data_IF_748778015584
#
_entry.id   IF_748778015584
#
_cell.length_a   1.000
_cell.length_b   1.000
_cell.length_c   1.000
_cell.angle_alpha   90.00
_cell.angle_beta   90.00
_cell.angle_gamma   90.00
#
_symmetry.space_group_name_H-M   'P 1'
#
loop_
_entity.id
_entity.type
_entity.pdbx_description
1 polymer ?
#
# COMPACT_ATOMS: atom_id res chain seq x y z
N UNK A 1 -26.39 16.14 22.70
CA UNK A 1 -26.99 14.98 22.15
C UNK A 1 -25.39 14.47 21.83
N UNK A 2 -25.03 13.36 22.14
CA UNK A 2 -24.34 12.52 21.95
C UNK A 2 -24.78 11.43 20.72
N UNK A 3 -24.67 11.49 19.61
CA UNK A 3 -24.25 10.31 18.95
C UNK A 3 -23.96 9.49 19.02
N UNK A 4 -24.43 8.14 19.60
CA UNK A 4 -24.01 6.64 19.68
C UNK A 4 -24.01 6.50 18.20
N UNK A 5 -22.30 5.91 17.87
CA UNK A 5 -22.37 5.38 16.51
C UNK A 5 -22.91 3.98 16.99
N UNK A 6 -24.09 3.66 16.40
CA UNK A 6 -25.14 2.29 16.15
C UNK A 6 -23.77 1.77 16.05
N UNK A 7 -23.40 0.57 16.49
CA UNK A 7 -22.06 -0.28 16.07
C UNK A 7 -23.29 -1.41 15.29
N UNK A 8 -23.94 -0.99 14.22
CA UNK A 8 -24.61 -2.08 13.34
C UNK A 8 -23.99 -3.32 13.71
N UNK A 9 -24.74 -4.56 13.77
CA UNK A 9 -24.73 -5.90 13.99
C UNK A 9 -23.66 -6.50 13.23
N UNK A 10 -22.80 -6.12 13.24
CA UNK A 10 -21.88 -6.74 12.17
C UNK A 10 -21.46 -8.45 11.50
N UNK A 11 -22.45 -8.95 12.89
CA UNK A 11 -23.12 -10.18 12.56
C UNK A 11 -23.79 -10.38 11.39
N UNK A 12 -24.46 -9.28 10.93
CA UNK A 12 -25.14 -8.98 9.75
C UNK A 12 -24.70 -8.53 8.45
N UNK A 13 -23.24 -8.43 8.48
CA UNK A 13 -22.25 -7.85 6.93
C UNK A 13 -22.21 -9.62 6.58
N UNK A 14 -22.09 -8.68 5.19
CA UNK A 14 -22.53 -10.46 3.91
C UNK A 14 -20.86 -10.66 3.88
N UNK A 15 -20.09 -10.12 4.23
CA UNK A 15 -18.69 -10.38 4.29
C UNK A 15 -18.27 -10.96 5.18
N UNK A 16 -19.13 -10.88 6.84
CA UNK A 16 -18.88 -11.43 7.87
C UNK A 16 -19.57 -13.03 7.62
N UNK A 17 -20.26 -13.38 7.03
CA UNK A 17 -21.20 -14.40 6.54
C UNK A 17 -19.75 -15.55 5.95
N UNK A 18 -19.02 -14.68 4.49
CA UNK A 18 -18.37 -15.23 4.05
C UNK A 18 -16.91 -16.15 5.07
N UNK A 19 -16.54 -14.70 5.98
CA UNK A 19 -15.65 -15.01 6.52
C UNK A 19 -15.85 -15.89 7.77
N UNK A 20 -17.33 -16.17 8.43
CA UNK A 20 -17.80 -16.90 9.51
C UNK A 20 -17.38 -18.57 8.58
N UNK A 21 -17.81 -18.45 7.48
CA UNK A 21 -18.01 -19.78 6.35
C UNK A 21 -16.16 -20.40 6.33
N UNK A 22 -15.12 -19.35 6.92
CA UNK A 22 -14.04 -19.86 6.13
C UNK A 22 -13.75 -20.48 7.79
N UNK A 23 -13.71 -20.11 8.44
CA UNK A 23 -13.48 -20.52 9.96
C UNK A 23 -14.36 -21.17 9.96
N UNK A 24 -15.50 -21.97 9.92
CA UNK A 24 -16.31 -23.16 9.71
C UNK A 24 -15.68 -23.92 8.53
N UNK A 25 -14.52 -24.02 7.90
CA UNK A 25 -14.19 -24.64 6.89
C UNK A 25 -14.45 -24.97 5.78
N UNK A 26 -15.11 -23.70 5.46
CA UNK A 26 -14.88 -23.40 3.93
C UNK A 26 -14.20 -23.20 2.98
N UNK A 27 -13.59 -23.82 1.82
CA UNK A 27 -12.30 -23.57 1.39
C UNK A 27 -12.81 -22.01 0.52
N UNK A 28 -11.59 -21.04 0.27
CA UNK A 28 -11.49 -19.90 -0.23
C UNK A 28 -11.96 -19.87 -1.27
N UNK A 29 -11.22 -20.73 -2.35
CA UNK A 29 -12.01 -21.23 -3.61
C UNK A 29 -13.35 -21.18 -3.66
N UNK A 30 -14.28 -21.43 -2.89
CA UNK A 30 -15.39 -21.55 -3.34
C UNK A 30 -16.47 -20.09 -3.09
N UNK A 31 -15.35 -19.45 -2.70
CA UNK A 31 -16.15 -18.19 -2.85
C UNK A 31 -15.24 -17.31 -4.29
N UNK A 32 -14.62 -17.98 -5.03
CA UNK A 32 -13.69 -17.26 -6.33
C UNK A 32 -14.82 -16.97 -7.44
N UNK A 33 -14.89 -15.75 -8.07
CA UNK A 33 -15.79 -15.09 -8.85
C UNK A 33 -17.00 -14.99 -8.37
N UNK A 34 -17.44 -15.05 -7.13
CA UNK A 34 -18.26 -14.88 -6.70
C UNK A 34 -18.75 -13.24 -6.15
N UNK A 35 -20.14 -12.88 -5.32
CA UNK A 35 -20.03 -11.65 -4.84
C UNK A 35 -19.48 -10.68 -3.85
N UNK A 36 -18.48 -11.92 -3.28
CA UNK A 36 -17.43 -11.69 -2.24
C UNK A 36 -16.27 -11.95 -2.61
N UNK A 37 -15.76 -12.05 -3.98
CA UNK A 37 -14.75 -11.95 -4.03
C UNK A 37 -14.12 -10.41 -4.60
N UNK A 38 -13.35 -9.82 -4.33
CA UNK A 38 -13.50 -8.47 -4.48
C UNK A 38 -12.87 -8.44 -5.77
N UNK A 39 -11.85 -9.16 -6.02
CA UNK A 39 -10.93 -8.60 -7.86
C UNK A 39 -12.53 -8.99 -8.85
N UNK A 40 -13.46 -9.86 -8.65
CA UNK A 40 -14.33 -10.29 -9.71
C UNK A 40 -15.55 -8.92 -9.83
N UNK A 41 -16.24 -8.54 -8.24
CA UNK A 41 -17.03 -7.48 -8.21
C UNK A 41 -16.26 -6.17 -9.21
N UNK A 42 -14.68 -5.71 -8.54
CA UNK A 42 -13.90 -4.44 -9.10
C UNK A 42 -14.23 -5.13 -10.32
N UNK A 43 -13.64 -5.92 -11.04
CA UNK A 43 -13.70 -6.54 -12.32
C UNK A 43 -14.82 -5.84 -13.59
N UNK A 44 -16.38 -6.23 -12.85
CA UNK A 44 -17.23 -6.06 -13.57
C UNK A 44 -17.51 -5.07 -13.51
N UNK A 45 -17.35 -3.69 -12.64
CA UNK A 45 -17.70 -2.27 -12.72
C UNK A 45 -17.51 -1.75 -13.70
N UNK A 46 -18.62 -1.09 -14.65
CA UNK A 46 -18.96 -0.89 -15.92
C UNK A 46 -18.02 0.26 -15.89
N UNK A 47 -17.42 0.64 -17.16
CA UNK A 47 -16.52 2.10 -17.41
C UNK A 47 -17.34 2.77 -17.73
N UNK A 48 -18.87 2.81 -17.98
CA UNK A 48 -19.81 3.68 -18.11
C UNK A 48 -20.27 4.20 -16.31
N UNK A 49 -20.19 3.15 -15.71
CA UNK A 49 -20.42 3.65 -14.06
C UNK A 49 -19.26 4.57 -13.55
N UNK A 50 -18.28 3.93 -13.62
CA UNK A 50 -16.82 4.43 -13.00
C UNK A 50 -17.06 6.43 -13.66
N UNK A 51 -17.14 6.20 -15.41
CA UNK A 51 -17.22 7.18 -16.42
C UNK A 51 -18.66 8.33 -15.38
N UNK A 52 -19.23 8.12 -15.73
CA UNK A 52 -20.86 8.51 -14.81
C UNK A 52 -21.00 8.47 -13.20
N UNK A 53 -19.98 8.87 -12.64
CA UNK A 53 -19.90 8.45 -11.19
C UNK A 53 -21.13 7.61 -10.80
N UNK A 54 -22.11 6.34 -11.34
CA UNK A 54 -22.30 5.84 -11.26
C UNK A 54 -22.26 4.94 -9.42
N UNK A 55 -22.41 5.56 -8.52
CA UNK A 55 -21.95 4.94 -7.52
C UNK A 55 -22.97 4.17 -6.88
N UNK A 56 -24.60 4.06 -7.17
CA UNK A 56 -25.22 3.04 -6.25
C UNK A 56 -25.18 1.72 -7.23
N UNK A 57 -24.56 1.60 -8.72
CA UNK A 57 -24.39 0.52 -9.45
C UNK A 57 -23.47 -0.48 -8.61
N UNK A 58 -22.60 0.00 -7.65
CA UNK A 58 -21.62 -0.89 -7.11
C UNK A 58 -21.90 -1.63 -5.93
N UNK A 59 -21.64 -2.91 -5.59
CA UNK A 59 -22.37 -3.65 -4.62
C UNK A 59 -21.34 -3.22 -3.29
N UNK A 60 -21.38 -1.89 -2.75
CA UNK A 60 -20.71 -1.71 -1.67
C UNK A 60 -20.93 -2.12 -0.56
N UNK A 61 -22.26 -2.62 -0.44
CA UNK A 61 -23.07 -3.18 0.95
C UNK A 61 -22.53 -4.52 1.45
N UNK A 62 -22.01 -5.15 0.28
CA UNK A 62 -21.20 -6.35 0.42
C UNK A 62 -19.80 -6.66 1.07
N UNK A 63 -18.92 -5.47 1.37
CA UNK A 63 -18.04 -5.13 1.92
C UNK A 63 -18.12 -4.54 3.41
N UNK A 64 -17.55 -4.62 4.11
CA UNK A 64 -16.98 -4.10 5.74
C UNK A 64 -17.12 -2.49 5.13
N UNK A 65 -17.82 -1.57 5.87
CA UNK A 65 -17.28 0.02 5.87
C UNK A 65 -17.63 0.41 3.91
N UNK A 66 -18.22 -0.62 3.53
CA UNK A 66 -18.64 -0.13 1.79
C UNK A 66 -19.13 1.03 1.74
N UNK A 67 -20.32 1.51 2.46
CA UNK A 67 -21.12 2.62 2.33
C UNK A 67 -20.12 4.09 2.84
N UNK A 68 -19.39 4.26 3.84
CA UNK A 68 -18.56 4.84 4.37
C UNK A 68 -17.42 5.01 3.21
N UNK A 69 -17.10 4.14 2.33
CA UNK A 69 -16.22 4.23 1.03
C UNK A 69 -16.87 4.90 0.33
N UNK A 70 -18.00 4.37 -0.04
CA UNK A 70 -18.87 5.15 -0.98
C UNK A 70 -19.44 6.73 -0.65
N UNK A 71 -19.50 6.69 0.59
CA UNK A 71 -20.04 8.24 0.88
C UNK A 71 -18.44 8.98 0.62
N UNK A 72 -17.32 8.48 0.98
CA UNK A 72 -15.91 9.55 0.72
C UNK A 72 -15.67 9.41 -0.90
N UNK A 73 -15.93 8.73 -1.35
CA UNK A 73 -15.75 9.15 -2.84
C UNK A 73 -17.04 10.01 -3.43
N UNK A 74 -18.12 10.22 -3.28
CA UNK A 74 -19.09 10.62 -3.74
C UNK A 74 -18.36 12.34 -2.96
N UNK A 75 -18.30 12.30 -2.14
CA UNK A 75 -17.49 13.59 -1.51
C UNK A 75 -16.44 13.99 -1.79
N UNK A 76 -15.48 13.31 -2.50
CA UNK A 76 -14.50 13.60 -3.18
C UNK A 76 -14.72 14.23 -4.74
N UNK A 77 -15.64 13.40 -4.88
CA UNK A 77 -15.86 13.70 -6.79
C UNK A 77 -17.04 15.12 -6.67
N UNK A 78 -17.96 15.25 -6.06
CA UNK A 78 -18.90 16.33 -5.90
C UNK A 78 -17.98 17.88 -5.40
N UNK A 79 -17.09 17.74 -4.20
CA UNK A 79 -16.56 19.08 -3.69
C UNK A 79 -17.47 19.40 -2.58
N UNK A 80 -18.43 19.21 -2.25
CA UNK A 80 -19.73 20.01 -1.95
C UNK A 80 -19.13 20.12 -0.24
N UNK A 81 -17.85 19.59 0.01
CA UNK A 81 -17.76 19.79 2.06
C UNK A 81 -16.61 20.49 2.07
N UNK A 82 -16.48 21.98 2.78
CA UNK A 82 -15.20 22.72 3.20
C UNK A 82 -14.71 21.90 4.60
N UNK A 83 -15.37 20.84 5.20
CA UNK A 83 -14.90 20.75 6.94
C UNK A 83 -14.54 18.90 6.77
N UNK A 84 -15.63 18.44 5.61
CA UNK A 84 -14.86 16.92 5.18
C UNK A 84 -14.95 16.71 4.17
N UNK A 85 -13.55 16.45 3.54
CA UNK A 85 -13.22 16.07 2.39
C UNK A 85 -13.14 14.95 2.29
N UNK A 86 -13.68 14.27 1.84
CA UNK A 86 -13.39 12.50 1.48
C UNK A 86 -11.81 11.88 1.73
N UNK A 87 -11.00 13.15 1.49
CA UNK A 87 -9.57 12.65 1.60
C UNK A 87 -9.31 12.06 3.06
N UNK A 88 -8.27 11.13 2.93
CA UNK A 88 -7.73 10.16 4.22
C UNK A 88 -8.80 8.98 4.34
N UNK A 89 -10.11 8.84 4.28
CA UNK A 89 -10.57 8.10 3.91
C UNK A 89 -10.72 6.68 3.34
N UNK A 90 -9.89 6.37 2.08
CA UNK A 90 -9.52 5.32 1.70
C UNK A 90 -8.04 4.99 2.62
N UNK A 91 -6.88 6.23 2.18
CA UNK A 91 -6.19 5.77 3.20
C UNK A 91 -5.78 5.04 4.45
N UNK A 92 -6.90 6.17 5.36
CA UNK A 92 -6.93 5.64 6.89
C UNK A 92 -7.73 4.20 6.78
N UNK A 93 -8.93 4.07 6.03
CA UNK A 93 -8.76 2.38 6.36
C UNK A 93 -8.31 1.45 5.58
N UNK A 94 -7.12 1.30 4.62
CA UNK A 94 -6.31 1.30 4.38
C UNK A 94 -5.47 1.00 5.80
N UNK A 95 -5.13 1.91 6.55
CA UNK A 95 -4.34 1.96 7.21
C UNK A 95 -4.77 1.18 8.64
N UNK A 96 -6.06 1.06 8.86
CA UNK A 96 -6.70 -0.27 9.62
C UNK A 96 -6.75 -1.34 9.25
N UNK A 97 -6.45 -2.24 8.51
CA UNK A 97 -6.48 -3.09 7.33
C UNK A 97 -7.74 -3.70 7.19
N UNK A 98 -8.28 -2.35 6.71
CA UNK A 98 -9.46 -2.64 5.86
C UNK A 98 -9.41 -1.96 4.83
N UNK A 99 -9.26 -3.39 3.58
CA UNK A 99 -9.03 -2.83 2.48
C UNK A 99 -10.24 -2.92 1.11
N UNK A 100 -10.74 -4.00 1.35
CA UNK A 100 -11.99 -4.87 0.46
C UNK A 100 -12.97 -3.91 -0.06
N UNK A 101 -13.70 -3.01 0.84
CA UNK A 101 -14.15 -1.50 0.36
C UNK A 101 -13.67 -0.27 0.35
N UNK A 102 -12.08 -0.51 -0.09
CA UNK A 102 -10.98 0.77 -0.59
C UNK A 102 -10.76 0.84 -2.19
N UNK A 103 -10.49 -0.84 -2.41
CA UNK A 103 -10.30 -1.22 -3.67
C UNK A 103 -11.68 -0.34 -4.32
N UNK A 104 -12.96 -0.74 -4.15
CA UNK A 104 -13.92 -0.83 -5.06
C UNK A 104 -14.11 0.85 -5.34
N UNK A 105 -13.24 2.18 -4.30
CA UNK A 105 -12.90 3.30 -5.15
C UNK A 105 -11.92 3.49 -5.67
N UNK A 106 -11.15 2.80 -6.11
CA UNK A 106 -9.85 2.83 -7.23
C UNK A 106 -10.44 3.32 -8.52
N UNK A 107 -11.01 2.47 -9.32
CA UNK A 107 -11.33 2.86 -10.41
C UNK A 107 -11.88 4.42 -10.64
N UNK A 108 -12.97 5.12 -9.74
CA UNK A 108 -12.86 6.61 -9.47
C UNK A 108 -12.41 7.34 -9.54
N UNK A 109 -11.61 7.08 -8.15
CA UNK A 109 -10.56 7.47 -7.91
C UNK A 109 -9.15 8.49 -8.81
N UNK A 110 -9.20 7.24 -9.65
CA UNK A 110 -8.56 7.22 -10.97
C UNK A 110 -9.05 8.79 -11.92
N UNK A 111 -10.59 8.61 -11.75
CA UNK A 111 -11.08 9.70 -13.21
C UNK A 111 -11.37 11.04 -12.56
N UNK A 112 -11.13 10.94 -10.73
CA UNK A 112 -11.03 12.15 -9.90
C UNK A 112 -9.51 12.83 -10.25
N UNK A 113 -8.58 11.85 -10.15
CA UNK A 113 -7.16 12.43 -10.75
C UNK A 113 -6.57 12.84 -11.98
N UNK A 114 -7.16 12.06 -13.10
CA UNK A 114 -7.31 12.18 -14.20
C UNK A 114 -7.73 13.71 -14.80
N UNK A 115 -9.17 14.11 -14.01
CA UNK A 115 -9.83 15.66 -14.54
C UNK A 115 -8.97 16.66 -13.92
N UNK A 116 -8.33 17.30 -15.08
CA UNK A 116 -7.26 18.42 -14.71
C UNK A 116 -7.52 19.67 -14.14
N UNK A 117 -9.02 19.61 -13.69
CA UNK A 117 -9.94 20.55 -13.67
C UNK A 117 -10.38 20.41 -12.46
N UNK A 118 -9.70 19.37 -11.54
CA UNK A 118 -11.01 18.99 -10.24
C UNK A 118 -9.68 19.43 -9.33
N UNK A 119 -10.59 20.21 -8.76
CA UNK A 119 -9.84 20.99 -7.31
C UNK A 119 -9.29 19.48 -6.60
N UNK A 120 -9.64 18.07 -6.53
CA UNK A 120 -9.16 17.68 -5.30
C UNK A 120 -8.49 16.48 -5.96
N UNK A 121 -7.82 16.52 -7.26
CA UNK A 121 -7.75 15.47 -7.98
C UNK A 121 -6.19 14.94 -7.78
N UNK A 122 -5.07 15.63 -6.67
CA UNK A 122 -4.17 15.43 -6.17
C UNK A 122 -4.09 14.69 -4.64
N UNK A 123 -5.22 14.84 -4.30
CA UNK A 123 -5.65 14.24 -3.41
C UNK A 123 -6.40 12.80 -3.86
N UNK A 124 -7.15 12.78 -4.72
CA UNK A 124 -7.27 11.28 -5.00
C UNK A 124 -6.52 10.52 -5.23
N UNK A 125 -5.92 11.34 -6.34
CA UNK A 125 -4.32 10.38 -6.95
C UNK A 125 -3.28 9.56 -5.76
N UNK A 126 -3.56 10.90 -4.48
CA UNK A 126 -2.37 9.68 -3.60
C UNK A 126 -3.85 8.70 -2.87
N UNK A 127 -5.05 8.43 -2.77
CA UNK A 127 -5.88 7.48 -2.14
C UNK A 127 -5.54 6.18 -3.65
N UNK A 128 -5.38 6.09 -4.61
CA UNK A 128 -5.40 5.29 -5.38
C UNK A 128 -4.40 4.21 -5.57
N UNK A 129 -3.54 4.36 -4.86
CA UNK A 129 -2.37 3.41 -4.46
C UNK A 129 -2.34 2.65 -3.02
N UNK A 130 -3.43 3.56 -2.22
CA UNK A 130 -3.26 2.65 -0.78
C UNK A 130 -4.07 1.02 -0.84
N UNK A 131 -4.54 1.14 -1.50
CA UNK A 131 -5.39 -0.14 -1.61
C UNK A 131 -4.49 -1.52 -2.32
N UNK A 132 -3.63 -1.15 -3.37
CA UNK A 132 -2.64 -1.75 -4.14
C UNK A 132 -1.36 -2.26 -3.16
N UNK A 133 -0.92 -2.17 -2.37
CA UNK A 133 0.38 -2.30 -1.42
C UNK A 133 0.15 -3.51 -0.07
N UNK A 134 1.05 -4.26 -0.09
CA UNK A 134 1.26 -5.18 2.10
C UNK A 134 1.46 -4.28 2.55
N UNK A 135 0.39 -3.59 3.09
CA UNK A 135 0.66 -3.39 4.50
C UNK A 135 2.16 -1.80 4.88
N UNK A 136 1.54 -0.63 4.69
CA UNK A 136 2.05 0.64 5.00
C UNK A 136 2.62 0.96 5.78
N UNK A 137 3.04 0.41 7.20
CA UNK A 137 3.67 0.90 8.23
C UNK A 137 5.12 0.09 8.83
N UNK A 138 5.85 0.87 8.43
CA UNK A 138 7.15 0.77 9.34
C UNK A 138 7.76 -0.50 8.41
N UNK A 139 7.80 -0.92 7.27
CA UNK A 139 8.56 -2.03 6.77
C UNK A 139 9.46 -1.38 5.64
N UNK A 140 11.22 -1.56 6.18
CA UNK A 140 11.66 -0.44 5.42
C UNK A 140 13.41 -2.05 5.15
N UNK A 141 12.50 -3.37 5.46
CA UNK A 141 13.98 -4.47 4.96
C UNK A 141 13.82 -4.39 3.40
N UNK A 142 15.03 -5.01 3.03
CA UNK A 142 15.05 -5.50 1.70
C UNK A 142 14.12 -6.04 0.84
N UNK A 143 13.71 -7.16 1.70
CA UNK A 143 12.81 -8.19 0.96
C UNK A 143 11.38 -7.78 0.89
N UNK A 144 10.88 -6.49 1.75
CA UNK A 144 9.94 -6.32 1.87
C UNK A 144 9.14 -4.69 1.47
N UNK A 145 9.94 -3.70 1.17
CA UNK A 145 10.20 -2.55 1.22
C UNK A 145 9.18 -2.35 -0.41
N UNK A 146 10.04 -3.01 -1.19
CA UNK A 146 9.10 -3.03 -2.63
C UNK A 146 8.58 -4.30 -2.95
N UNK A 147 8.12 -5.50 -2.21
CA UNK A 147 7.65 -6.15 -2.28
C UNK A 147 6.36 -6.64 -3.01
N UNK A 148 5.90 -6.89 -3.94
CA UNK A 148 4.65 -7.39 -4.21
C UNK A 148 3.97 -8.95 -3.98
N UNK A 149 3.98 -8.92 -3.03
CA UNK A 149 3.33 -10.47 -3.32
C UNK A 149 2.31 -11.38 -3.99
N UNK A 150 2.14 -12.14 -5.02
CA UNK A 150 1.73 -12.07 -6.48
C UNK A 150 1.09 -13.51 -6.17
N UNK A 151 1.83 -14.13 -5.40
CA UNK A 151 1.46 -15.92 -5.17
C UNK A 151 0.00 -15.88 -4.07
N UNK A 152 -1.43 -15.51 -4.75
CA UNK A 152 -1.87 -16.15 -4.10
C UNK A 152 -2.21 -18.10 -4.01
N UNK A 153 -1.43 -18.16 -3.08
CA UNK A 153 -0.96 -19.84 -3.01
C UNK A 153 -2.58 -20.49 -2.74
N UNK A 154 -2.91 -21.15 -3.75
CA UNK A 154 -4.46 -21.80 -2.96
C UNK A 154 -4.70 -22.67 -1.86
N UNK A 155 -3.45 -23.13 -1.35
CA UNK A 155 -3.21 -24.22 -0.67
C UNK A 155 -2.80 -23.86 0.98
N UNK A 156 -2.62 -22.14 1.12
CA UNK A 156 -3.10 -21.57 2.28
C UNK A 156 -4.17 -20.85 2.84
N UNK A 157 -4.88 -21.36 3.67
CA UNK A 157 -6.29 -20.27 4.42
C UNK A 157 -5.98 -18.65 4.47
N UNK A 158 -4.50 -18.44 4.53
CA UNK A 158 -3.76 -17.11 4.43
C UNK A 158 -3.19 -17.24 3.10
N UNK A 159 -3.31 -15.95 1.68
CA UNK A 159 -2.28 -15.82 0.96
C UNK A 159 -1.18 -15.53 1.95
N UNK A 160 -0.15 -15.02 1.16
CA UNK A 160 1.42 -14.27 1.70
C UNK A 160 0.97 -12.45 3.06
N UNK A 161 -0.23 -12.37 2.17
CA UNK A 161 -0.70 -10.92 2.43
C UNK A 161 -1.47 -11.11 3.93
N UNK A 162 -1.83 -12.31 4.51
CA UNK A 162 -2.44 -12.76 5.89
C UNK A 162 -4.38 -11.90 5.39
N UNK A 163 -4.34 -11.73 6.70
CA UNK A 163 -5.98 -11.56 6.54
C UNK A 163 -6.41 -10.25 7.12
N UNK A 164 -7.03 -9.14 6.62
CA UNK A 164 -7.60 -7.63 7.33
C UNK A 164 -8.34 -8.30 8.49
N UNK A 165 -8.43 -7.10 9.30
CA UNK A 165 -9.10 -7.33 10.89
C UNK A 165 -10.43 -7.60 10.37
N UNK A 166 -10.88 -7.58 9.18
CA UNK A 166 -12.45 -7.92 9.06
C UNK A 166 -12.30 -9.36 8.76
N UNK A 167 -10.67 -10.27 8.90
CA UNK A 167 -11.08 -11.44 8.09
C UNK A 167 -10.63 -11.85 6.54
N UNK A 168 -10.96 -11.16 6.12
CA UNK A 168 -10.90 -10.51 5.00
C UNK A 168 -9.60 -11.14 3.71
N UNK A 169 -9.35 -11.91 3.19
CA UNK A 169 -8.09 -12.44 2.34
C UNK A 169 -7.42 -10.74 1.88
N UNK A 170 -6.36 -10.31 2.36
CA UNK A 170 -6.01 -9.23 2.23
C UNK A 170 -5.33 -9.08 0.73
N UNK A 171 -4.70 -10.37 -0.16
CA UNK A 171 -4.22 -10.43 -1.46
C UNK A 171 -5.38 -9.89 -2.31
N UNK A 172 -6.54 -10.61 -1.93
CA UNK A 172 -7.89 -10.38 -2.57
C UNK A 172 -7.70 -8.90 -2.94
N UNK A 173 -8.15 -7.90 -2.04
CA UNK A 173 -8.17 -6.61 -1.99
C UNK A 173 -6.86 -6.02 -2.69
N UNK A 174 -5.38 -6.68 -2.27
CA UNK A 174 -4.82 -6.23 -2.96
C UNK A 174 -4.81 -6.38 -4.84
N UNK A 175 -4.64 -7.38 -4.82
CA UNK A 175 -5.00 -7.85 -6.07
C UNK A 175 -5.87 -7.06 -6.79
N UNK A 176 -7.06 -6.88 -6.43
CA UNK A 176 -8.05 -5.82 -7.21
C UNK A 176 -7.63 -4.31 -7.30
N UNK A 177 -6.90 -4.14 -6.94
CA UNK A 177 -6.84 -2.71 -6.62
C UNK A 177 -5.58 -2.58 -7.81
N UNK A 178 -4.87 -3.14 -7.82
CA UNK A 178 -3.45 -3.42 -8.62
C UNK A 178 -4.12 -3.85 -10.16
N UNK A 179 -5.25 -4.30 -10.40
CA UNK A 179 -5.77 -4.98 -11.72
C UNK A 179 -6.64 -3.54 -12.14
N UNK A 180 -7.29 -2.85 -11.33
CA UNK A 180 -8.01 -1.39 -11.43
C UNK A 180 -6.89 -0.52 -11.74
N UNK A 181 -5.99 -0.25 -11.36
CA UNK A 181 -4.71 0.44 -11.72
C UNK A 181 -4.09 0.04 -12.63
N UNK A 182 -3.75 -0.85 -13.37
CA UNK A 182 -3.34 -1.32 -14.34
C UNK A 182 -4.08 -1.43 -15.71
N UNK A 183 -5.62 -1.28 -15.39
CA UNK A 183 -6.87 -1.28 -16.61
C UNK A 183 -7.05 0.49 -16.54
N UNK A 184 -6.21 0.83 -15.76
CA UNK A 184 -6.40 2.78 -16.09
C UNK A 184 -5.18 3.00 -16.21
N UNK A 185 -4.21 2.50 -16.70
CA UNK A 185 -2.89 3.16 -16.83
C UNK A 185 -2.61 4.13 -18.14
N UNK A 186 -3.79 3.48 -19.02
CA UNK A 186 -3.94 5.14 -19.83
C UNK A 186 -4.01 6.50 -19.17
N UNK A 187 -4.88 6.78 -18.21
CA UNK A 187 -5.53 7.76 -17.67
C UNK A 187 -4.04 8.16 -16.44
N UNK A 188 -3.43 6.85 -16.18
CA UNK A 188 -2.52 7.66 -15.20
C UNK A 188 -1.16 8.03 -15.86
N UNK A 189 -0.76 7.51 -17.06
CA UNK A 189 0.44 7.77 -17.33
C UNK A 189 0.76 9.30 -17.82
N UNK A 190 -0.60 10.16 -18.74
CA UNK A 190 -0.29 11.83 -18.26
C UNK A 190 0.33 12.73 -17.31
N UNK A 191 -0.66 11.95 -16.00
CA UNK A 191 -0.06 12.30 -14.74
C UNK A 191 1.80 12.64 -14.17
N UNK A 192 2.26 11.44 -15.07
CA UNK A 192 4.23 11.96 -15.06
C UNK A 192 4.38 13.15 -15.45
N UNK A 193 3.57 14.03 -16.39
CA UNK A 193 3.88 15.28 -17.15
C UNK A 193 3.29 16.21 -16.53
N UNK A 194 2.44 16.05 -14.92
CA UNK A 194 1.74 16.59 -14.22
C UNK A 194 2.76 18.16 -14.28
N UNK A 195 2.26 19.55 -13.54
CA UNK A 195 3.28 20.28 -13.64
C UNK A 195 3.60 20.58 -12.14
N UNK A 196 2.62 19.80 -11.46
CA UNK A 196 3.05 19.49 -10.05
C UNK A 196 3.69 18.39 -9.46
N UNK A 197 4.89 18.89 -9.19
CA UNK A 197 6.16 17.38 -8.65
C UNK A 197 5.13 16.61 -7.57
N UNK A 198 4.11 17.11 -6.81
CA UNK A 198 3.99 16.10 -6.05
C UNK A 198 2.62 15.36 -6.38
N UNK A 199 2.40 15.64 -7.86
CA UNK A 199 0.98 14.80 -8.88
C UNK A 199 2.05 14.06 -9.33
N UNK A 200 3.29 14.35 -9.88
CA UNK A 200 4.38 13.36 -10.93
C UNK A 200 5.10 12.60 -9.83
N UNK A 201 4.94 12.44 -8.33
CA UNK A 201 5.39 11.40 -7.83
C UNK A 201 4.25 10.57 -7.53
N UNK A 202 3.46 10.92 -7.18
CA UNK A 202 1.99 10.01 -6.84
C UNK A 202 1.85 9.60 -7.83
N UNK A 203 1.67 9.91 -8.93
CA UNK A 203 1.39 9.03 -10.05
C UNK A 203 2.75 8.06 -10.64
N UNK A 204 3.95 8.50 -10.03
CA UNK A 204 4.57 7.33 -10.16
C UNK A 204 4.39 6.32 -9.05
N UNK A 205 4.28 6.40 -8.20
CA UNK A 205 3.90 5.66 -7.27
C UNK A 205 2.65 4.82 -7.45
N UNK A 206 1.91 5.24 -7.91
CA UNK A 206 0.47 4.51 -8.25
C UNK A 206 0.75 3.51 -9.35
N UNK A 207 1.78 3.84 -10.55
CA UNK A 207 1.75 3.32 -12.01
C UNK A 207 2.52 1.96 -11.20
N UNK A 208 3.69 1.98 -10.13
CA UNK A 208 5.17 1.44 -9.78
C UNK A 208 3.87 0.13 -9.60
N UNK A 209 2.37 0.21 -9.12
CA UNK A 209 1.79 -1.15 -9.16
C UNK A 209 0.99 -1.68 -10.22
N UNK A 210 1.27 -1.12 -11.40
CA UNK A 210 0.41 -2.18 -12.15
C UNK A 210 1.30 -3.14 -13.05
N UNK A 211 0.46 -4.15 -13.16
CA UNK A 211 1.50 -4.63 -14.34
C UNK A 211 1.63 -4.14 -15.43
N UNK A 212 2.99 -4.69 -16.27
CA UNK A 212 3.76 -4.21 -16.97
C UNK A 212 4.06 -4.70 -18.02
N UNK A 213 3.39 -5.99 -18.36
CA UNK A 213 4.02 -6.96 -19.47
C UNK A 213 4.65 -6.18 -20.40
N UNK A 214 4.09 -4.83 -20.99
CA UNK A 214 4.19 -4.55 -22.65
C UNK A 214 5.60 -3.90 -22.58
N UNK A 215 6.18 -3.25 -20.88
CA UNK A 215 7.36 -2.66 -20.88
C UNK A 215 6.52 -0.72 -20.54
N UNK A 216 5.38 -0.88 -21.38
CA UNK A 216 5.07 0.83 -21.12
C UNK A 216 5.64 1.50 -20.17
N UNK A 217 4.60 1.20 -19.05
CA UNK A 217 4.97 1.88 -17.74
C UNK A 217 6.55 2.06 -17.16
N UNK A 218 7.13 1.23 -17.86
CA UNK A 218 9.29 1.26 -17.19
C UNK A 218 9.34 2.56 -18.54
N UNK A 219 9.04 2.24 -20.01
CA UNK A 219 9.69 3.59 -20.43
C UNK A 219 8.58 4.65 -20.38
N UNK A 220 7.88 4.58 -19.82
CA UNK A 220 7.23 6.34 -19.16
C UNK A 220 8.38 6.70 -18.32
N UNK A 221 8.31 6.16 -17.15
CA UNK A 221 8.95 6.63 -16.30
C UNK A 221 10.66 6.70 -16.73
N UNK A 222 11.33 6.24 -17.59
CA UNK A 222 12.84 6.44 -18.43
C UNK A 222 12.99 7.82 -18.61
N UNK A 223 11.72 7.68 -20.07
CA UNK A 223 11.93 9.13 -20.62
C UNK A 223 10.99 10.08 -19.79
N UNK A 224 10.90 10.11 -18.88
CA UNK A 224 10.39 11.16 -17.93
C UNK A 224 11.12 11.64 -17.00
N UNK A 225 12.06 10.49 -16.09
CA UNK A 225 13.51 10.28 -15.43
C UNK A 225 14.30 11.46 -16.42
N UNK A 226 14.69 11.01 -18.00
CA UNK A 226 15.26 12.39 -18.78
C UNK A 226 15.37 13.25 -19.45
N UNK A 227 14.22 13.48 -18.51
CA UNK A 227 13.48 14.94 -18.76
C UNK A 227 13.18 15.94 -17.86
N UNK A 228 13.25 15.47 -16.57
CA UNK A 228 12.52 15.75 -14.65
C UNK A 228 14.00 16.43 -14.27
N UNK A 229 13.59 17.58 -13.99
CA UNK A 229 14.87 18.36 -13.03
C UNK A 229 14.79 18.26 -11.76
N UNK A 230 13.53 18.26 -11.61
CA UNK A 230 13.07 17.63 -9.50
C UNK A 230 14.14 16.98 -8.89
N UNK A 231 15.04 16.69 -8.23
CA UNK A 231 15.52 15.80 -7.44
C UNK A 231 14.93 14.39 -7.03
N UNK A 232 13.93 15.09 -6.29
CA UNK A 232 12.88 14.46 -5.83
C UNK A 232 11.95 13.38 -6.39
N UNK A 233 11.10 14.02 -7.43
CA UNK A 233 10.40 13.27 -8.54
C UNK A 233 11.76 12.53 -9.10
N UNK A 234 12.87 12.49 -9.77
CA UNK A 234 13.55 11.90 -9.92
C UNK A 234 13.58 10.26 -9.45
N UNK A 235 14.41 10.73 -7.75
CA UNK A 235 14.38 9.53 -7.11
C UNK A 235 12.64 8.94 -6.88
N UNK A 236 11.73 9.18 -7.16
CA UNK A 236 10.55 8.61 -7.38
C UNK A 236 10.53 7.86 -8.34
N UNK A 237 11.21 8.41 -9.79
CA UNK A 237 10.51 7.72 -10.72
C UNK A 237 11.65 6.29 -10.78
N UNK A 238 12.99 6.62 -9.90
CA UNK A 238 13.83 5.56 -9.80
C UNK A 238 13.40 4.02 -9.05
N UNK A 239 12.32 5.13 -7.65
CA UNK A 239 12.21 4.24 -6.70
C UNK A 239 10.94 2.72 -7.54
N UNK A 240 9.93 3.69 -8.27
CA UNK A 240 8.84 3.26 -8.94
C UNK A 240 9.19 2.09 -9.90
N UNK A 241 10.85 2.56 -10.72
CA UNK A 241 10.97 1.30 -12.28
C UNK A 241 12.09 0.21 -11.00
N UNK A 242 12.43 0.44 -9.64
CA UNK A 242 13.14 -0.48 -8.79
C UNK A 242 11.73 -1.64 -8.53
N UNK A 243 10.11 -1.01 -8.21
CA UNK A 243 9.63 -1.81 -7.69
C UNK A 243 8.98 -2.32 -9.12
N UNK A 244 8.79 -1.62 -9.90
CA UNK A 244 8.00 -2.41 -11.59
C UNK A 244 8.78 -3.98 -11.71
N UNK A 245 10.32 -3.24 -11.47
CA UNK A 245 11.77 -4.69 -11.59
C UNK A 245 11.37 -5.44 -10.66
N UNK A 246 10.85 -5.56 -9.29
CA UNK A 246 10.94 -6.02 -8.53
C UNK A 246 9.76 -7.70 -8.76
N UNK A 247 8.42 -6.71 -9.52
CA UNK A 247 7.36 -7.42 -10.03
C UNK A 247 7.40 -8.43 -10.77
N UNK A 248 8.31 -7.54 -12.04
CA UNK A 248 8.37 -8.23 -12.89
C UNK A 248 9.94 -8.41 -13.41
N UNK A 249 11.26 -9.41 -13.18
CA UNK A 249 12.38 -9.01 -12.63
C UNK A 249 12.74 -9.06 -14.33
N UNK A 250 13.63 -7.67 -14.56
CA UNK A 250 14.09 -7.69 -15.78
C UNK A 250 15.57 -6.77 -15.50
N UNK A 251 16.48 -8.26 -15.69
CA UNK A 251 18.19 -7.94 -15.05
C UNK A 251 18.54 -6.60 -16.14
N UNK A 252 18.61 -5.97 -17.04
CA UNK A 252 18.87 -4.59 -17.90
C UNK A 252 18.02 -3.81 -17.02
N UNK A 253 17.18 -3.32 -16.04
CA UNK A 253 16.78 -2.22 -15.53
C UNK A 253 17.45 -2.37 -13.78
N UNK A 254 17.74 -3.60 -13.30
CA UNK A 254 18.06 -3.92 -12.08
C UNK A 254 20.17 -3.27 -12.31
N UNK A 255 20.26 -3.63 -13.61
CA UNK A 255 21.83 -3.08 -13.88
C UNK A 255 22.03 -1.43 -14.13
N UNK A 256 20.97 -0.95 -14.71
CA UNK A 256 20.72 0.62 -14.84
C UNK A 256 20.71 1.13 -13.53
N UNK A 257 19.82 0.91 -12.70
CA UNK A 257 19.73 1.02 -11.12
C UNK A 257 20.98 1.27 -10.38
N UNK A 258 22.02 0.38 -10.84
CA UNK A 258 23.33 -0.02 -9.99
C UNK A 258 24.22 1.20 -10.47
N UNK A 259 23.88 1.59 -11.93
CA UNK A 259 24.91 2.16 -12.34
C UNK A 259 24.88 3.85 -11.80
N UNK A 260 23.47 4.16 -11.63
CA UNK A 260 22.93 5.32 -11.12
C UNK A 260 23.61 5.54 -9.98
N UNK A 261 23.79 4.64 -8.98
CA UNK A 261 23.65 5.06 -7.60
C UNK A 261 25.38 4.91 -7.32
N UNK A 262 26.48 4.61 -8.16
CA UNK A 262 27.71 4.91 -8.83
C UNK A 262 28.12 6.31 -9.43
N UNK A 263 27.03 7.04 -9.87
CA UNK A 263 27.18 7.81 -11.20
C UNK A 263 27.67 9.24 -9.88
N UNK A 264 28.65 9.82 -9.68
CA UNK A 264 28.61 10.67 -8.98
C UNK A 264 27.88 11.81 -9.55
N UNK A 265 27.80 12.24 -10.84
CA UNK A 265 27.17 13.34 -11.62
C UNK A 265 25.53 13.30 -11.02
N UNK A 266 24.94 12.25 -10.47
CA UNK A 266 23.52 12.17 -10.16
C UNK A 266 23.56 13.15 -9.12
N UNK A 267 22.44 13.81 -8.68
CA UNK A 267 21.50 14.07 -7.82
C UNK A 267 21.67 13.54 -6.52
N UNK A 268 22.19 13.47 -5.21
CA UNK A 268 22.57 13.20 -4.04
C UNK A 268 21.16 11.91 -4.08
N UNK A 269 19.67 12.54 -4.08
CA UNK A 269 18.47 11.97 -4.09
C UNK A 269 18.11 10.93 -4.76
N UNK A 270 18.60 10.91 -5.96
CA UNK A 270 18.61 9.97 -7.01
C UNK A 270 19.48 8.66 -6.83
N UNK A 271 20.63 9.50 -6.18
CA UNK A 271 21.87 8.27 -5.70
C UNK A 271 21.13 7.03 -4.65
N UNK A 272 20.64 7.90 -3.57
CA UNK A 272 20.09 7.10 -2.19
C UNK A 272 19.02 6.51 -3.07
N UNK A 273 17.80 6.79 -3.72
CA UNK A 273 16.75 6.12 -4.70
C UNK A 273 17.47 5.13 -5.18
N UNK A 274 18.54 5.04 -6.00
CA UNK A 274 18.63 3.72 -6.44
C UNK A 274 19.62 3.01 -5.57
N UNK A 275 20.31 3.27 -4.69
CA UNK A 275 21.02 2.05 -3.96
C UNK A 275 19.84 1.21 -3.30
N UNK A 276 18.92 2.17 -2.87
CA UNK A 276 17.51 1.54 -1.82
C UNK A 276 16.66 0.20 -2.86
N UNK A 277 16.51 1.21 -3.83
CA UNK A 277 15.59 0.17 -5.06
C UNK A 277 16.61 -0.83 -5.97
N UNK A 278 18.22 -0.79 -5.80
CA UNK A 278 19.07 -1.60 -6.07
C UNK A 278 19.20 -3.18 -5.28
N UNK A 279 19.34 -2.31 -3.80
CA UNK A 279 19.11 -3.19 -2.70
C UNK A 279 18.15 -4.55 -2.40
N UNK A 280 16.62 -3.79 -2.64
CA UNK A 280 15.29 -4.50 -2.43
C UNK A 280 15.44 -5.33 -4.07
N UNK A 281 16.09 -5.31 -5.27
CA UNK A 281 16.36 -6.12 -6.21
C UNK A 281 17.31 -7.26 -6.16
N UNK A 282 18.25 -7.15 -4.90
CA UNK A 282 19.62 -8.04 -5.24
C UNK A 282 19.70 -9.05 -4.19
N UNK A 283 19.87 -10.03 -3.68
CA UNK A 283 20.78 -10.89 -2.17
C UNK A 283 22.09 -10.34 -2.43
N UNK A 284 22.55 -9.53 -3.38
CA UNK A 284 24.23 -9.85 -3.46
C UNK A 284 24.48 -9.13 -1.83
N UNK A 285 25.84 -9.58 -1.30
CA UNK A 285 26.40 -8.65 -0.58
C UNK A 285 26.21 -7.62 -0.32
N UNK A 286 26.20 -6.51 0.53
CA UNK A 286 26.10 -4.81 -0.21
C UNK A 286 27.83 -4.73 -0.19
N UNK A 287 28.16 -4.00 -0.85
CA UNK A 287 29.27 -3.62 -1.52
C UNK A 287 29.69 -2.50 -0.09
N UNK A 288 30.65 -2.57 0.13
CA UNK A 288 31.49 -1.73 1.53
C UNK A 288 31.06 0.30 0.80
N UNK A 289 31.70 0.16 0.04
CA UNK A 289 32.19 1.26 -0.64
C UNK A 289 30.44 1.82 -1.09
N UNK A 290 29.12 1.30 -1.23
CA UNK A 290 27.99 1.66 -0.48
C UNK A 290 27.34 2.26 0.43
N UNK A 291 27.54 1.14 1.56
CA UNK A 291 27.53 1.73 2.67
C UNK A 291 28.14 3.21 3.67
N UNK A 292 29.03 3.34 2.71
CA UNK A 292 30.04 4.62 2.93
C UNK A 292 29.26 5.84 2.83
N UNK A 293 29.40 5.50 0.83
CA UNK A 293 28.66 6.18 0.06
C UNK A 293 27.05 6.75 0.67
N UNK A 294 25.83 6.32 1.04
CA UNK A 294 24.66 6.11 1.70
C UNK A 294 24.91 6.77 3.07
N UNK A 295 25.96 6.67 3.76
CA UNK A 295 26.26 7.43 5.10
C UNK A 295 26.65 8.71 4.92
N UNK A 296 27.36 8.70 4.24
CA UNK A 296 27.64 10.12 3.45
C UNK A 296 26.59 11.26 3.16
N UNK A 297 25.66 10.60 2.14
CA UNK A 297 24.57 11.29 0.94
C UNK A 297 23.20 11.41 2.38
N UNK A 298 23.53 10.72 3.37
CA UNK A 298 22.18 10.41 4.16
C UNK A 298 21.79 11.62 5.35
N UNK A 299 22.01 12.60 4.85
CA UNK A 299 22.02 14.11 5.44
C UNK A 299 20.54 14.31 6.45
N UNK A 300 20.83 14.62 7.68
CA UNK A 300 19.36 14.73 8.14
C UNK A 300 18.37 15.62 7.64
N UNK A 301 18.90 16.83 6.32
CA UNK A 301 17.97 17.16 5.69
C UNK A 301 17.60 16.87 4.41
N UNK A 302 18.35 15.70 4.12
CA UNK A 302 17.94 15.30 2.68
C UNK A 302 16.70 13.98 3.17
N UNK A 303 17.32 13.21 4.57
CA UNK A 303 16.63 12.24 5.09
C UNK A 303 14.76 13.16 5.05
N UNK A 304 14.71 14.52 5.60
CA UNK A 304 13.13 15.27 5.97
C UNK A 304 12.98 15.43 4.18
N UNK A 305 13.75 15.78 3.46
CA UNK A 305 13.37 15.87 1.93
C UNK A 305 12.95 14.85 1.12
N UNK A 306 13.10 14.05 1.76
CA UNK A 306 12.63 12.36 1.07
C UNK A 306 11.43 11.87 1.80
N UNK A 307 10.91 12.13 2.83
CA UNK A 307 10.08 12.10 3.44
C UNK A 307 8.28 12.45 2.62
N UNK A 308 8.89 12.86 1.35
CA UNK A 308 7.88 13.42 -0.02
C UNK A 308 7.65 12.28 -0.70
N UNK A 309 8.26 11.44 -0.52
CA UNK A 309 8.37 9.90 -1.13
C UNK A 309 7.46 9.06 -0.20
N UNK A 310 6.31 8.63 -1.11
CA UNK A 310 5.70 7.57 -0.03
C UNK A 310 6.37 6.50 -0.24
N UNK A 311 6.85 6.41 -0.63
CA UNK A 311 8.10 4.79 0.05
C UNK A 311 8.61 5.36 1.39
N UNK A 312 8.80 6.55 1.41
CA UNK A 312 9.70 6.96 2.40
C UNK A 312 8.84 6.94 3.89
N UNK A 313 7.40 7.91 3.56
CA UNK A 313 6.66 7.97 4.31
C UNK A 313 5.87 7.29 4.92
N UNK A 314 5.84 5.45 4.60
CA UNK A 314 5.38 4.43 4.73
C UNK A 314 6.59 3.49 5.52
N UNK A 315 7.58 3.70 5.30
CA UNK A 315 8.98 3.36 6.16
C UNK A 315 8.73 3.87 7.38
N UNK A 316 8.49 5.56 7.40
CA UNK A 316 8.79 5.90 8.48
C UNK A 316 8.01 5.75 9.91
N UNK A 317 8.72 6.17 11.01
CA UNK A 317 8.66 5.60 11.96
C UNK A 317 8.73 6.95 13.01
N UNK A 318 7.97 6.78 14.53
CA UNK A 318 7.73 7.72 15.18
C UNK A 318 9.72 8.04 15.49
N UNK A 319 9.74 9.23 15.48
CA UNK A 319 11.35 9.80 15.73
C UNK A 319 12.23 9.69 14.55
N UNK A 320 12.03 8.93 13.66
CA UNK A 320 12.73 8.44 12.69
C UNK A 320 12.32 8.52 11.12
N UNK A 321 13.30 9.26 10.22
CA UNK A 321 12.73 9.33 9.08
C UNK A 321 12.62 7.88 8.28
N UNK A 322 11.67 7.85 6.89
CA UNK A 322 11.53 6.97 6.15
C UNK A 322 12.97 6.07 5.76
N UNK A 323 13.97 7.61 5.24
CA UNK A 323 15.01 7.17 4.56
C UNK A 323 16.13 6.46 5.55
N UNK A 324 16.38 7.16 7.00
CA UNK A 324 17.03 6.10 7.72
C UNK A 324 16.56 4.86 8.15
N UNK A 325 15.65 5.02 8.58
CA UNK A 325 14.83 3.69 9.08
C UNK A 325 15.44 2.52 8.11
N UNK A 326 14.84 2.71 6.45
CA UNK A 326 15.60 1.77 5.54
C UNK A 326 17.13 1.85 5.62
N UNK A 327 17.94 2.96 5.68
CA UNK A 327 19.53 2.11 5.96
C UNK A 327 19.82 2.09 6.66
N UNK A 328 19.30 1.98 8.29
CA UNK A 328 19.24 0.81 9.03
C UNK A 328 18.76 -0.56 8.88
N UNK A 329 18.03 -0.91 8.73
CA UNK A 329 17.27 -2.15 8.39
C UNK A 329 18.17 -2.86 6.72
N UNK A 330 18.56 -2.31 6.36
CA UNK A 330 19.15 -2.53 5.03
C UNK A 330 20.44 -2.91 4.85
N UNK A 331 21.26 -1.85 5.79
CA UNK A 331 22.57 -1.70 5.89
C UNK A 331 23.54 -1.39 7.27
N UNK A 332 22.81 -1.40 7.95
CA UNK A 332 23.15 -1.35 9.53
C UNK A 332 22.26 -2.27 10.72
N UNK A 333 22.12 -3.40 10.17
CA UNK A 333 20.71 -3.90 11.22
C UNK A 333 21.17 -4.36 12.40
N UNK A 334 22.64 -4.52 12.77
CA UNK A 334 23.29 -4.39 13.92
C UNK A 334 22.72 -3.27 15.12
N UNK A 335 22.41 -1.87 14.28
CA UNK A 335 22.26 -1.10 14.90
C UNK A 335 20.73 -1.18 15.92
N UNK A 336 20.75 -0.75 16.90
CA UNK A 336 19.43 -1.32 17.94
C UNK A 336 18.64 0.09 17.59
N UNK A 337 16.70 -0.34 17.48
CA UNK A 337 16.23 0.52 17.46
C UNK A 337 16.12 1.95 18.17
N UNK A 338 16.12 3.05 17.83
CA UNK A 338 16.41 4.48 18.43
C UNK A 338 15.33 4.37 19.87
N UNK A 339 15.74 4.27 21.30
CA UNK A 339 15.51 4.54 22.61
C UNK A 339 14.18 5.60 22.35
N UNK A 340 13.07 5.46 23.28
CA UNK A 340 11.75 6.02 23.19
C UNK A 340 10.70 4.95 22.44
N UNK A 341 11.19 4.09 21.69
CA UNK A 341 10.37 3.01 20.64
C UNK A 341 9.03 2.37 21.84
N UNK A 342 8.27 2.84 22.54
CA UNK A 342 7.20 1.88 22.64
C UNK A 342 6.79 1.42 21.91
N UNK A 343 6.92 0.24 21.67
CA UNK A 343 5.54 -0.68 20.32
C UNK A 343 4.08 -0.11 21.10
N UNK A 344 3.45 0.66 20.64
CA UNK A 344 2.36 1.21 20.85
C UNK A 344 0.98 -0.04 21.30
N UNK A 345 1.62 -1.03 20.52
CA UNK A 345 0.61 -2.76 21.24
C UNK A 345 1.62 -3.57 22.58
N UNK A 346 2.91 -3.32 22.31
CA UNK A 346 4.20 -4.17 23.72
C UNK A 346 2.93 -3.54 25.11
N UNK A 347 2.25 -2.48 25.07
CA UNK A 347 1.65 -2.45 26.15
C UNK A 347 0.98 -3.66 26.73
N UNK A 348 -0.04 -4.03 25.99
CA UNK A 348 -0.86 -4.80 25.98
C UNK A 348 -0.80 -6.36 26.26
N UNK A 349 0.17 -6.96 26.34
CA UNK A 349 0.46 -8.38 25.89
C UNK A 349 1.11 -8.88 27.77
N UNK A 350 1.75 -7.98 28.65
CA UNK A 350 1.90 -7.77 29.69
C UNK A 350 0.84 -8.28 31.09
N UNK A 351 -0.32 -7.47 30.35
CA UNK A 351 -1.76 -7.55 30.99
C UNK A 351 -2.65 -8.95 31.06
N UNK A 352 -1.77 -9.96 30.31
CA UNK A 352 -2.88 -11.45 29.73
C UNK A 352 -2.03 -12.66 30.43
N UNK A 353 -0.59 -12.45 31.45
CA UNK A 353 -0.18 -13.61 32.06
C UNK A 353 -0.69 -13.42 33.83
N UNK A 354 -1.80 -12.99 33.85
CA UNK A 354 -2.42 -13.22 35.47
C UNK A 354 -3.71 -13.66 35.36
N UNK A 355 -4.69 -13.97 34.32
CA UNK A 355 -5.77 -14.92 34.36
C UNK A 355 -5.49 -16.38 34.24
N UNK A 356 -4.65 -16.83 34.82
CA UNK A 356 -4.56 -18.74 35.22
C UNK A 356 -6.25 -19.03 35.11
N UNK A 357 -7.09 -19.75 34.35
CA UNK A 357 -8.12 -20.35 34.23
C UNK A 357 -7.52 -21.79 34.38
N UNK A 358 -7.41 -21.99 35.98
CA UNK A 358 -7.28 -23.54 36.69
C UNK A 358 -8.96 -24.33 36.62
N UNK A 359 -8.68 -25.75 36.09
CA UNK A 359 -10.06 -26.31 35.97
C UNK A 359 -10.19 -26.71 37.49
N UNK A 360 -11.38 -26.65 38.04
CA UNK A 360 -12.29 -27.52 39.03
C UNK A 360 -12.00 -28.72 38.70
N UNK A 361 -11.22 -29.73 39.65
CA UNK A 361 -12.06 -30.94 39.52
C UNK A 361 -12.39 -30.76 41.16
N UNK A 362 -14.13 -31.86 40.44
CA UNK A 362 -14.84 -32.15 41.02
C UNK A 362 -14.49 -33.44 41.77
N UNK A 363 -14.94 -33.54 43.19
CA UNK A 363 -14.63 -34.40 43.71
C UNK A 363 -15.46 -35.89 43.81
N UNK A 364 -14.48 -36.96 43.57
CA UNK A 364 -14.99 -38.37 43.88
C UNK A 364 -14.74 -38.82 45.55
N UNK A 365 -15.73 -38.56 46.31
CA UNK A 365 -15.76 -39.35 47.30
C UNK A 365 -15.79 -41.32 47.49
N UNK A 366 -14.89 -42.08 47.47
CA UNK A 366 -14.45 -43.35 47.55
C UNK A 366 -15.44 -43.80 49.06
N UNK A 367 -15.84 -44.67 49.00
CA UNK A 367 -16.10 -45.65 50.32
C UNK A 367 -15.29 -46.79 50.11
N UNK A 368 -14.08 -46.82 50.90
CA UNK A 368 -14.23 -47.82 52.35
C UNK A 368 -13.06 -47.89 52.98
#
# INVERSE_FOLDING_TARGET
>A
MRRGCDVGEWRTDPTFAMCRALVDGAELSSFVGGPFDVRAVTAAIRPEATDGFLLDEVPWEHFPQGDHVREAVHLLHTGDSPLRTGTGVVSGMCANDMRAATVLAVPFLIRIAADTCHPHRADALAEVSSPARARHFGVASRNELLLHRTDTRDDTLYDDYGVEVTGYPAGWSVAAARAAITADTALLLPLLNDPSPATRIRAAYALATAADPDRTVRAAFRTRLGAEEDPIVRAALVLAAAETTRNHPHPPTTEWIRELWRDRTQAPEVRLAAAIGWLCLTDEPTPDDLCVAVDDLASDERAHAMDALPWMAAASRSGETGLRHCIREMLHPEQPDPAGYDDPWAANQSSRRLVGWGPRQQGGRGCQ
#
